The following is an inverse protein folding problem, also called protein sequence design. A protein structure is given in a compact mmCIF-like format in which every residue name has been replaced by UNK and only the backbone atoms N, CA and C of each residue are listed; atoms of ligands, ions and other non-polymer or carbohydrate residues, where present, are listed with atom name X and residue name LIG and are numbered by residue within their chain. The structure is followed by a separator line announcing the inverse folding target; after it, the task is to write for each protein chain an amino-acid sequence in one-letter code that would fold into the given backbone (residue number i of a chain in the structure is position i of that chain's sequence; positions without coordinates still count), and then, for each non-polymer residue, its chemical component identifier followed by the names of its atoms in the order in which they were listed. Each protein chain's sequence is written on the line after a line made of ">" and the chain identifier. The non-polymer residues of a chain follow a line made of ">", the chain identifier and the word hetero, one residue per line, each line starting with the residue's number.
data_IF_876411003079
#
_entry.id   IF_876411003079
#
_cell.length_a   1.000
_cell.length_b   1.000
_cell.length_c   1.000
_cell.angle_alpha   90.00
_cell.angle_beta   90.00
_cell.angle_gamma   90.00
#
_symmetry.space_group_name_H-M   'P 1'
#
loop_
_entity.id
_entity.type
_entity.pdbx_description
1 polymer ?
#
# COMPACT_ATOMS: atom_id res chain seq x y z
N UNK A 1 2.79 1.55 -29.74
CA UNK A 1 3.04 0.10 -29.12
C UNK A 1 4.17 -0.07 -28.25
N UNK A 2 4.08 -0.25 -26.87
CA UNK A 2 5.17 -0.12 -26.43
C UNK A 2 5.81 -2.33 -26.77
N UNK A 3 6.94 -1.93 -26.50
CA UNK A 3 7.14 -3.51 -26.62
C UNK A 3 6.86 -4.03 -25.44
N UNK A 4 6.23 -5.06 -25.78
CA UNK A 4 6.06 -6.16 -25.05
C UNK A 4 7.32 -7.40 -24.90
N UNK A 5 8.60 -6.56 -24.15
CA UNK A 5 9.74 -7.24 -23.83
C UNK A 5 9.01 -8.55 -23.78
N UNK A 6 9.59 -9.67 -23.96
CA UNK A 6 9.25 -11.05 -23.66
C UNK A 6 8.85 -11.48 -22.00
N UNK A 7 8.20 -11.65 -21.13
CA UNK A 7 8.13 -11.13 -20.10
C UNK A 7 8.63 -11.96 -19.50
N UNK A 8 9.29 -12.94 -18.41
CA UNK A 8 9.61 -13.78 -17.41
C UNK A 8 8.61 -14.50 -17.03
N UNK A 9 8.69 -15.87 -17.11
CA UNK A 9 6.96 -16.25 -16.21
C UNK A 9 7.72 -16.09 -15.02
N UNK A 10 6.97 -15.68 -14.21
CA UNK A 10 7.07 -15.59 -12.45
C UNK A 10 5.93 -16.28 -11.66
N UNK A 11 5.10 -16.98 -12.60
CA UNK A 11 4.35 -18.15 -12.00
C UNK A 11 4.62 -19.21 -10.95
N UNK A 12 4.19 -18.71 -9.59
CA UNK A 12 4.18 -19.62 -8.40
C UNK A 12 5.60 -18.75 -7.76
N UNK A 13 5.94 -17.48 -8.12
CA UNK A 13 6.48 -16.35 -7.46
C UNK A 13 5.89 -15.35 -6.84
N UNK A 14 6.31 -15.23 -5.33
CA UNK A 14 5.36 -14.40 -4.83
C UNK A 14 6.00 -12.79 -4.36
N UNK A 15 5.84 -12.11 -4.33
CA UNK A 15 6.08 -10.88 -4.25
C UNK A 15 5.55 -9.25 -3.26
N UNK A 16 5.90 -8.78 -2.48
CA UNK A 16 5.81 -7.34 -1.78
C UNK A 16 5.84 -6.07 -2.17
N UNK A 17 5.08 -5.22 -2.60
CA UNK A 17 5.65 -3.87 -3.01
C UNK A 17 5.48 -3.37 -2.45
N UNK A 18 6.24 -2.54 -1.86
CA UNK A 18 5.84 -0.89 -0.88
C UNK A 18 5.47 0.33 -1.61
N UNK A 19 4.04 0.84 -1.31
CA UNK A 19 3.86 2.35 -2.23
C UNK A 19 3.26 1.36 -3.68
N UNK A 20 2.57 0.34 -3.76
CA UNK A 20 1.93 -0.21 -5.03
C UNK A 20 0.63 0.58 -5.61
N UNK A 21 0.15 1.37 -5.03
CA UNK A 21 -0.94 2.42 -5.73
C UNK A 21 -0.89 2.82 -6.33
N UNK A 22 -0.08 3.77 -6.84
CA UNK A 22 0.58 5.00 -7.80
C UNK A 22 1.46 4.69 -8.21
N UNK A 23 2.13 5.56 -9.70
CA UNK A 23 3.69 5.57 -10.04
C UNK A 23 4.24 4.36 -10.33
N UNK A 24 5.21 4.10 -10.09
CA UNK A 24 6.25 3.34 -10.16
C UNK A 24 5.67 2.32 -9.67
N UNK A 25 5.53 2.31 -8.20
CA UNK A 25 5.02 1.12 -7.63
C UNK A 25 3.94 0.12 -8.16
N UNK A 26 2.94 1.21 -8.57
CA UNK A 26 2.11 0.66 -9.25
C UNK A 26 2.25 -0.04 -10.58
N UNK A 27 2.76 0.42 -11.49
CA UNK A 27 3.22 0.12 -12.68
C UNK A 27 3.64 -1.61 -12.39
N UNK A 28 5.05 -1.47 -11.29
CA UNK A 28 5.67 -2.76 -10.54
C UNK A 28 4.93 -4.00 -10.58
N UNK A 29 3.62 -3.66 -9.42
CA UNK A 29 2.83 -4.74 -9.14
C UNK A 29 1.79 -4.91 -10.33
N UNK A 30 1.77 -4.60 -11.83
CA UNK A 30 1.32 -4.52 -12.49
C UNK A 30 1.84 -5.68 -13.86
N UNK A 31 2.69 -4.94 -13.48
CA UNK A 31 4.29 -5.84 -14.61
C UNK A 31 4.56 -7.15 -14.21
N UNK A 32 4.44 -7.29 -12.47
CA UNK A 32 4.40 -8.89 -11.86
C UNK A 32 3.71 -9.59 -11.87
N UNK A 33 2.32 -8.66 -11.82
CA UNK A 33 0.40 -9.82 -11.69
C UNK A 33 0.79 -10.28 -13.31
N UNK A 34 1.20 -9.38 -14.13
CA UNK A 34 1.14 -9.68 -15.73
C UNK A 34 1.92 -11.18 -16.19
N UNK A 35 2.81 -11.09 -15.46
CA UNK A 35 3.96 -12.12 -15.62
C UNK A 35 4.04 -13.20 -14.77
N UNK A 36 2.49 -13.09 -13.97
CA UNK A 36 2.08 -14.41 -13.10
C UNK A 36 2.59 -14.33 -11.79
N UNK A 37 3.26 -13.45 -11.31
CA UNK A 37 3.54 -13.52 -9.90
C UNK A 37 2.10 -13.06 -9.20
N UNK A 38 1.99 -13.70 -7.71
CA UNK A 38 1.36 -12.98 -6.85
C UNK A 38 2.32 -12.00 -5.98
N UNK A 39 1.15 -11.19 -5.86
CA UNK A 39 1.81 -9.59 -5.45
C UNK A 39 0.41 -9.47 -4.37
N UNK A 40 1.03 -8.98 -3.13
CA UNK A 40 0.60 -7.97 -1.78
C UNK A 40 1.74 -6.53 -2.24
N UNK A 41 0.10 -5.93 -2.57
CA UNK A 41 0.37 -4.26 -2.62
C UNK A 41 0.63 -3.91 -1.16
N UNK A 42 1.81 -2.82 -0.77
CA UNK A 42 1.42 -2.55 0.44
C UNK A 42 1.14 -0.62 0.35
N UNK A 43 0.15 -0.10 0.89
CA UNK A 43 -0.36 1.15 0.68
C UNK A 43 -0.75 1.82 2.01
N UNK A 44 -0.89 2.83 1.97
CA UNK A 44 -1.98 4.14 3.21
C UNK A 44 -3.12 3.86 2.25
N UNK A 45 -3.70 3.89 1.02
CA UNK A 45 -4.76 3.95 0.71
C UNK A 45 -5.08 3.05 -0.26
N UNK A 46 -5.78 2.10 0.59
CA UNK A 46 -6.10 0.63 0.22
C UNK A 46 -7.42 0.24 -1.59
N UNK A 47 -7.77 1.56 -0.22
CA UNK A 47 -9.48 1.35 -1.34
C UNK A 47 -9.39 2.31 -2.67
N UNK A 48 -8.05 3.22 -2.65
CA UNK A 48 -8.35 3.68 -3.86
C UNK A 48 -7.32 3.44 -4.67
N UNK A 49 -6.39 2.22 -4.24
CA UNK A 49 -5.76 1.20 -4.84
C UNK A 49 -6.78 0.17 -5.48
N UNK A 50 -7.23 -0.47 -4.63
CA UNK A 50 -8.25 -1.58 -5.30
C UNK A 50 -9.12 -0.45 -6.11
N UNK A 51 -9.64 0.08 -6.70
CA UNK A 51 -10.57 1.42 -7.42
C UNK A 51 -9.75 1.50 -8.96
N UNK A 52 -8.38 1.67 -8.95
CA UNK A 52 -7.14 1.60 -9.30
C UNK A 52 -6.80 0.74 -10.25
N UNK A 53 -6.89 -0.61 -10.02
CA UNK A 53 -6.58 -1.85 -10.29
C UNK A 53 -7.67 -2.70 -10.81
N UNK A 54 -8.79 -2.51 -10.27
CA UNK A 54 -10.42 -3.11 -10.56
C UNK A 54 -10.61 -2.04 -12.10
N UNK A 55 -10.01 -0.83 -12.49
CA UNK A 55 -10.50 -0.34 -14.18
C UNK A 55 -9.30 -0.72 -14.70
N UNK A 56 -8.37 -1.70 -14.70
CA UNK A 56 -7.22 -2.36 -15.43
C UNK A 56 -8.35 -2.99 -16.53
N UNK A 57 -7.81 -2.77 -17.51
CA UNK A 57 -9.04 -4.12 -18.89
C UNK A 57 -8.73 -5.50 -18.10
N UNK A 58 -7.62 -5.94 -17.77
CA UNK A 58 -6.99 -7.25 -17.77
C UNK A 58 -7.05 -7.31 -16.17
N UNK A 59 -7.73 -6.69 -15.63
CA UNK A 59 -8.38 -7.01 -13.97
C UNK A 59 -8.57 -8.49 -13.85
N UNK A 60 -9.09 -8.88 -14.74
CA UNK A 60 -9.99 -10.54 -14.31
C UNK A 60 -9.12 -11.50 -14.43
N UNK A 61 -7.65 -11.01 -15.25
CA UNK A 61 -6.85 -11.84 -15.27
C UNK A 61 -5.67 -12.53 -13.98
N UNK A 62 -5.44 -11.32 -12.95
CA UNK A 62 -4.99 -11.11 -12.35
C UNK A 62 -5.52 -10.87 -10.66
N UNK A 63 -6.94 -10.85 -10.73
CA UNK A 63 -7.40 -10.09 -9.83
C UNK A 63 -7.21 -11.20 -8.35
N UNK A 64 -7.39 -12.75 -8.38
CA UNK A 64 -7.04 -13.92 -7.72
C UNK A 64 -5.75 -13.80 -7.14
N UNK A 65 -4.58 -12.95 -7.89
CA UNK A 65 -3.40 -12.96 -7.32
C UNK A 65 -3.07 -11.54 -6.72
N UNK A 66 -3.65 -10.28 -6.44
CA UNK A 66 -3.80 -9.27 -6.24
C UNK A 66 -4.06 -9.08 -4.88
N UNK A 67 -2.97 -8.85 -3.44
CA UNK A 67 -3.71 -8.67 -2.22
C UNK A 67 -3.48 -7.09 -1.94
N UNK A 68 -4.15 -6.21 -1.82
CA UNK A 68 -4.10 -4.94 -1.03
C UNK A 68 -3.59 -4.48 0.32
N UNK A 69 -2.86 -4.66 0.70
CA UNK A 69 -2.60 -4.29 2.26
C UNK A 69 -2.39 -2.92 2.74
N UNK A 70 -3.57 -2.47 3.46
CA UNK A 70 -3.47 -0.84 3.84
C UNK A 70 -2.94 -0.78 4.98
N UNK A 71 -1.10 -0.36 5.55
CA UNK A 71 -0.48 -0.26 6.01
C UNK A 71 0.17 0.98 6.46
N UNK A 72 0.42 1.71 6.78
CA UNK A 72 1.25 3.00 6.81
C UNK A 72 2.87 2.87 7.56
N UNK A 73 4.05 2.63 6.89
CA UNK A 73 5.24 2.07 6.80
C UNK A 73 5.96 3.11 8.24
N UNK A 74 4.78 4.59 8.43
CA UNK A 74 5.84 5.20 9.61
C UNK A 74 5.02 4.70 10.88
N UNK A 75 4.11 3.64 10.76
CA UNK A 75 3.66 2.63 12.37
C UNK A 75 4.79 1.67 12.59
N UNK A 76 6.01 1.93 12.61
CA UNK A 76 7.11 0.95 12.98
C UNK A 76 6.94 -0.38 13.98
N UNK A 77 5.66 0.73 14.95
CA UNK A 77 4.98 -0.04 16.33
C UNK A 77 4.55 -1.13 15.91
N UNK A 78 3.75 -1.08 14.16
CA UNK A 78 2.91 -2.44 13.96
C UNK A 78 3.49 -3.35 12.68
N UNK A 79 4.96 -2.98 12.47
CA UNK A 79 5.29 -4.05 11.73
C UNK A 79 4.74 -5.60 11.82
N UNK A 80 4.94 -6.17 13.02
CA UNK A 80 4.63 -7.46 13.26
C UNK A 80 3.06 -7.58 12.17
N UNK A 81 2.05 -7.05 12.49
CA UNK A 81 1.10 -6.95 11.95
C UNK A 81 1.22 -7.24 10.35
N UNK A 82 2.21 -6.24 9.70
CA UNK A 82 2.57 -6.47 8.54
C UNK A 82 3.17 -8.00 7.99
N UNK A 83 4.25 -8.42 8.78
CA UNK A 83 4.94 -9.61 8.91
C UNK A 83 3.80 -10.82 9.07
N UNK A 84 2.50 -10.19 9.80
CA UNK A 84 1.93 -11.91 10.09
C UNK A 84 1.30 -12.08 8.76
N UNK A 85 0.59 -10.70 7.96
CA UNK A 85 -0.43 -10.99 7.30
C UNK A 85 0.62 -11.50 5.90
N UNK A 86 1.86 -11.03 5.65
CA UNK A 86 2.44 -11.47 4.60
C UNK A 86 2.48 -12.93 4.89
N UNK A 87 3.26 -13.90 5.88
CA UNK A 87 3.24 -15.00 6.52
C UNK A 87 2.10 -15.67 6.28
N UNK A 88 0.64 -15.14 6.56
CA UNK A 88 -0.43 -16.02 6.32
C UNK A 88 -0.62 -15.90 4.63
N UNK A 89 -0.94 -14.93 4.05
CA UNK A 89 -1.09 -14.72 2.53
C UNK A 89 0.00 -15.55 2.08
N UNK A 90 0.89 -15.72 2.24
CA UNK A 90 2.22 -16.51 1.56
C UNK A 90 2.98 -17.79 2.45
N UNK A 91 2.49 -18.39 2.89
CA UNK A 91 3.00 -19.74 3.55
C UNK A 91 4.38 -20.22 3.57
N UNK A 92 4.55 -19.77 1.83
CA UNK A 92 5.76 -20.66 1.39
C UNK A 92 7.13 -19.77 1.46
N UNK A 93 6.47 -18.37 1.66
CA UNK A 93 7.55 -17.50 1.80
C UNK A 93 7.51 -16.11 0.67
N UNK A 94 8.16 -15.49 1.25
CA UNK A 94 8.29 -13.85 -0.01
C UNK A 94 9.31 -14.55 -0.86
N UNK A 95 9.41 -14.37 -2.31
CA UNK A 95 10.44 -14.34 -3.19
C UNK A 95 11.24 -12.73 -3.49
N UNK A 96 10.02 -12.08 -3.79
CA UNK A 96 10.72 -10.97 -3.98
C UNK A 96 9.87 -9.48 -3.34
N UNK A 97 11.07 -9.12 -2.19
CA UNK A 97 10.93 -7.88 -1.94
C UNK A 97 11.16 -6.26 -2.70
N UNK A 98 9.86 -5.62 -2.69
CA UNK A 98 10.32 -4.09 -3.58
C UNK A 98 10.14 -3.30 -2.67
N UNK A 99 11.03 -2.64 -1.85
CA UNK A 99 10.93 -0.98 -1.47
C UNK A 99 10.81 0.03 -1.96
N UNK A 100 9.57 0.59 -2.33
CA UNK A 100 9.64 1.56 -3.38
C UNK A 100 8.78 2.70 -2.98
N UNK A 101 8.42 2.40 -1.06
CA UNK A 101 7.52 3.61 -1.08
C UNK A 101 9.05 4.48 -0.30
N UNK A 102 8.79 5.66 -1.35
CA UNK A 102 9.44 6.60 -0.95
C UNK A 102 8.58 8.24 -0.86
N UNK A 103 8.74 9.18 0.05
CA UNK A 103 8.33 10.29 -0.43
C UNK A 103 9.49 11.53 -0.15
N UNK A 104 9.73 11.67 -1.43
CA UNK A 104 11.21 12.96 -1.53
C UNK A 104 10.50 14.82 -1.72
N UNK A 105 9.46 14.21 -1.67
CA UNK A 105 8.82 15.69 -1.94
C UNK A 105 7.81 15.11 -0.81
N UNK A 106 7.60 16.65 0.47
CA UNK A 106 6.42 16.13 1.39
C UNK A 106 5.96 17.44 0.43
N UNK A 107 3.86 16.49 0.53
CA UNK A 107 3.24 18.24 0.07
C UNK A 107 1.89 18.49 1.20
N UNK A 108 1.55 19.63 1.03
CA UNK A 108 0.70 20.34 2.01
C UNK A 108 -0.25 19.55 2.94
N UNK A 109 -0.62 19.59 4.06
CA UNK A 109 -1.14 18.83 4.41
C UNK A 109 -2.77 18.70 3.70
N UNK A 110 -3.22 19.70 2.87
CA UNK A 110 -4.63 19.92 2.51
C UNK A 110 -4.35 18.64 1.21
N UNK A 111 -3.67 17.96 0.31
CA UNK A 111 -3.30 17.63 -0.12
C UNK A 111 -3.81 16.20 0.46
N UNK A 112 -3.15 15.68 1.99
CA UNK A 112 -3.08 14.57 2.37
C UNK A 112 -4.89 14.37 3.00
N UNK A 113 -5.42 15.85 3.48
CA UNK A 113 -6.76 15.67 4.12
C UNK A 113 -7.58 15.03 2.93
N UNK A 114 -7.60 15.56 2.08
CA UNK A 114 -8.26 15.44 0.46
C UNK A 114 -8.17 13.80 -0.28
N UNK A 115 -7.33 12.93 0.22
CA UNK A 115 -6.85 11.57 -0.16
C UNK A 115 -7.36 11.17 0.47
N UNK A 116 -7.44 11.26 2.09
CA UNK A 116 -8.36 10.74 2.99
C UNK A 116 -9.72 10.68 3.26
N UNK A 117 -10.13 11.88 2.58
CA UNK A 117 -11.75 12.21 2.42
C UNK A 117 -12.20 11.04 1.09
N UNK A 118 -11.04 11.45 0.12
CA UNK A 118 -11.69 10.31 -0.99
C UNK A 118 -11.63 8.70 -0.67
N UNK A 119 -10.17 8.23 0.08
CA UNK A 119 -10.14 7.12 0.22
C UNK A 119 -11.89 6.27 1.49
N UNK A 120 -12.09 7.55 2.32
CA UNK A 120 -13.29 7.29 3.19
C UNK A 120 -14.27 6.84 2.12
N UNK A 121 -14.63 7.85 1.34
CA UNK A 121 -15.61 8.11 0.14
C UNK A 121 -15.89 6.54 -0.42
N UNK A 122 -14.00 5.99 -0.57
CA UNK A 122 -14.30 4.78 -1.63
C UNK A 122 -14.59 3.43 -0.72
N UNK A 123 -14.37 3.61 0.64
CA UNK A 123 -14.52 2.48 1.37
C UNK A 123 -15.74 2.59 1.59
N UNK A 124 -16.79 3.80 2.08
CA UNK A 124 -18.42 3.27 2.27
C UNK A 124 -19.15 3.10 0.73
N UNK A 125 -18.45 3.42 -0.19
CA UNK A 125 -19.18 2.85 -1.79
C UNK A 125 -18.56 1.78 -2.43
N UNK A 126 -17.56 0.88 -1.14
CA UNK A 126 -17.39 -0.32 -1.61
C UNK A 126 -18.26 -1.65 -1.27
N UNK A 127 -18.76 -2.02 -1.51
CA UNK A 127 -19.35 -3.43 -1.42
C UNK A 127 -18.97 -4.73 -1.57
N UNK A 128 -17.80 -4.61 -1.83
CA UNK A 128 -16.67 -6.18 -2.16
C UNK A 128 -16.21 -6.73 -1.02
N UNK A 129 -15.23 -7.91 -1.28
CA UNK A 129 -14.40 -8.09 -0.45
C UNK A 129 -13.12 -6.74 -0.07
N UNK A 130 -13.66 -6.05 0.99
CA UNK A 130 -12.42 -5.87 1.65
C UNK A 130 -10.69 -6.28 1.53
N UNK A 131 -10.19 -4.86 0.74
CA UNK A 131 -8.70 -5.43 0.83
C UNK A 131 -8.26 -5.35 2.74
N UNK A 132 -6.87 -5.94 2.40
CA UNK A 132 -6.33 -6.46 4.30
C UNK A 132 -6.12 -4.83 4.67
N UNK A 133 -6.91 -4.45 5.31
CA UNK A 133 -6.58 -3.21 6.27
C UNK A 133 -5.83 -3.32 7.27
N UNK A 134 -4.47 -2.90 7.70
CA UNK A 134 -3.82 -3.64 9.32
C UNK A 134 -4.16 -2.81 9.88
N UNK A 135 -5.18 -2.53 10.93
CA UNK A 135 -5.51 -1.81 11.73
C UNK A 135 -4.24 -1.75 13.27
N UNK A 136 -4.43 -0.59 14.02
CA UNK A 136 -3.97 0.01 15.35
C UNK A 136 -3.97 -1.09 16.22
N UNK A 137 -5.56 -2.08 16.19
CA UNK A 137 -6.05 -2.59 17.83
C UNK A 137 -6.40 -4.11 17.53
N UNK A 138 -5.93 -4.46 16.21
CA UNK A 138 -6.15 -5.93 16.09
C UNK A 138 -5.29 -6.36 15.41
N UNK A 139 -4.39 -7.54 16.37
CA UNK A 139 -4.23 -8.85 16.02
C UNK A 139 -4.70 -9.74 14.92
N UNK A 140 -6.03 -9.04 14.96
CA UNK A 140 -7.04 -10.44 14.61
C UNK A 140 -7.32 -9.99 12.61
N UNK A 141 -7.52 -11.10 11.66
CA UNK A 141 -7.65 -10.10 10.57
C UNK A 141 -8.67 -9.44 10.19
N UNK A 142 -9.44 -8.98 10.94
CA UNK A 142 -11.05 -8.79 10.80
C UNK A 142 -11.26 -7.19 11.59
N UNK A 143 -9.95 -6.37 11.25
CA UNK A 143 -10.22 -5.30 11.51
C UNK A 143 -10.44 -4.59 10.86
N UNK A 144 -11.30 -3.72 9.85
CA UNK A 144 -11.52 -2.65 9.07
C UNK A 144 -10.64 -1.15 10.23
N UNK A 145 -10.05 -0.93 9.97
CA UNK A 145 -9.30 0.72 9.97
C UNK A 145 -11.01 0.85 9.75
N UNK A 146 -11.74 1.89 11.09
CA UNK A 146 -12.10 3.28 10.85
C UNK A 146 -11.10 4.27 10.53
N UNK A 147 -11.01 4.68 9.44
CA UNK A 147 -10.11 5.79 8.95
C UNK A 147 -11.18 6.67 9.76
N UNK A 148 -11.09 6.47 11.28
CA UNK A 148 -12.08 7.23 11.99
C UNK A 148 -11.60 9.01 11.30
N UNK A 149 -12.80 10.01 11.46
CA UNK A 149 -12.02 11.03 10.62
C UNK A 149 -11.47 12.15 12.12
N UNK A 150 -11.14 11.53 12.69
CA UNK A 150 -10.16 11.90 13.80
C UNK A 150 -9.18 12.80 13.41
N UNK A 151 -9.44 14.10 13.06
CA UNK A 151 -8.58 14.89 12.65
C UNK A 151 -6.72 15.17 13.17
N UNK A 152 -6.27 13.82 13.13
CA UNK A 152 -5.23 13.75 13.76
C UNK A 152 -3.90 13.97 13.14
N UNK A 153 -3.77 15.11 12.45
CA UNK A 153 -2.83 15.68 11.71
C UNK A 153 -1.98 15.79 11.97
N UNK A 154 -1.85 15.85 13.34
CA UNK A 154 -0.29 15.58 14.05
C UNK A 154 0.83 14.71 13.75
N UNK A 155 0.52 14.04 13.04
CA UNK A 155 1.03 13.16 12.15
C UNK A 155 1.62 13.91 10.99
N UNK A 156 1.35 14.74 10.45
CA UNK A 156 1.75 15.79 9.52
C UNK A 156 2.21 16.94 10.03
N UNK A 157 2.34 17.43 11.17
CA UNK A 157 2.88 18.29 11.73
C UNK A 157 4.42 18.16 11.26
N UNK A 158 4.81 18.84 11.30
CA UNK A 158 6.84 19.06 11.08
C UNK A 158 6.80 20.01 12.25
N UNK A 159 7.97 18.92 12.69
CA UNK A 159 8.89 19.19 13.97
C UNK A 159 9.72 20.70 13.45
N UNK A 160 9.45 21.77 14.27
CA UNK A 160 9.55 23.30 14.55
C UNK A 160 10.73 22.71 13.71
N UNK A 161 11.48 24.02 12.65
CA UNK A 161 12.68 23.67 12.39
C UNK A 161 13.27 24.53 13.29
N UNK A 162 13.53 24.28 14.11
CA UNK A 162 14.81 25.12 15.65
C UNK A 162 15.77 24.26 16.19
N UNK A 163 16.74 22.83 15.72
CA UNK A 163 17.21 22.44 16.59
C UNK A 163 18.45 21.64 16.25
N UNK A 164 18.63 22.12 14.77
CA UNK A 164 19.96 21.81 14.18
C UNK A 164 20.68 23.16 14.14
N UNK A 165 20.87 24.50 15.53
CA UNK A 165 22.21 24.95 15.41
C UNK A 165 23.07 23.88 16.19
N UNK A 166 24.26 23.85 15.32
CA UNK A 166 25.47 23.43 15.87
C UNK A 166 25.50 24.06 16.76
N UNK A 167 26.08 23.75 18.36
CA UNK A 167 26.97 23.93 18.88
C UNK A 167 28.28 24.32 18.48
N UNK A 168 29.12 25.16 18.02
CA UNK A 168 30.53 25.68 18.13
C UNK A 168 30.57 25.93 19.04
N UNK A 169 31.47 25.39 20.12
CA UNK A 169 33.10 25.59 20.82
C UNK A 169 34.07 24.27 20.00
#
# INVERSE_FOLDING_TARGET
>A
ALHRAAGADLSGYTALVTGGRINIGYHTCLRLLRNGAEVIAVTRFPYDAISRYSAEPDHGDFKDRLHICGFDLKRADRMDGLISFVKETFPGGLDILINNAAQTIRKAPSYYAQLAAGEERLRLEFNGTAPAVLTAEDNTPDGLIPISGGSDLSLYETPSHNSWVAKSD
#
